data_IF_767078291414
#
_entry.id   IF_767078291414
#
_cell.length_a   1.000
_cell.length_b   1.000
_cell.length_c   1.000
_cell.angle_alpha   90.00
_cell.angle_beta   90.00
_cell.angle_gamma   90.00
#
_symmetry.space_group_name_H-M   'P 1'
#
loop_
_entity.id
_entity.type
_entity.pdbx_description
1 polymer ?
#
# COMPACT_ATOMS: atom_id res chain seq x y z
N UNK A 1 12.30 -12.84 4.06
CA UNK A 1 10.91 -13.00 3.04
C UNK A 1 11.86 -14.70 2.11
N UNK A 2 10.72 -15.35 1.37
CA UNK A 2 11.05 -16.54 0.54
C UNK A 2 10.68 -16.08 -0.72
N UNK A 3 11.34 -16.86 -1.83
CA UNK A 3 10.73 -16.71 -2.89
C UNK A 3 9.45 -17.69 -2.96
N UNK A 4 7.94 -17.86 -3.19
CA UNK A 4 7.13 -18.43 -3.47
C UNK A 4 6.74 -19.26 -4.50
N UNK A 5 7.35 -19.97 -5.56
CA UNK A 5 6.80 -20.18 -6.72
C UNK A 5 6.99 -22.20 -6.38
N UNK A 6 5.80 -22.58 -6.60
CA UNK A 6 5.74 -23.94 -6.37
C UNK A 6 6.91 -24.97 -7.00
N UNK A 7 7.56 -25.68 -5.98
CA UNK A 7 8.23 -26.78 -6.54
C UNK A 7 9.59 -26.22 -6.66
N UNK A 8 9.66 -24.93 -6.71
CA UNK A 8 11.14 -23.77 -7.05
C UNK A 8 11.94 -24.25 -5.47
N UNK A 9 13.34 -24.06 -5.64
CA UNK A 9 13.93 -23.70 -4.61
C UNK A 9 13.51 -22.49 -3.92
N UNK A 10 13.46 -22.31 -2.31
CA UNK A 10 12.71 -21.34 -1.89
C UNK A 10 14.24 -20.52 -1.14
N UNK A 11 14.48 -19.38 -2.01
CA UNK A 11 15.22 -18.27 -1.68
C UNK A 11 15.04 -17.18 -1.19
N UNK A 12 15.82 -16.72 -0.29
CA UNK A 12 15.79 -15.20 0.54
C UNK A 12 15.76 -14.41 -0.52
N UNK A 13 14.76 -13.06 -0.34
CA UNK A 13 14.44 -12.33 -1.26
C UNK A 13 14.59 -10.98 0.00
N UNK A 14 14.94 -9.52 -0.46
CA UNK A 14 14.85 -8.46 0.01
C UNK A 14 14.10 -7.73 -0.52
N UNK A 15 13.10 -7.27 -0.37
CA UNK A 15 12.29 -6.00 -0.38
C UNK A 15 13.07 -5.03 -0.76
N UNK A 16 12.89 -3.99 -1.93
CA UNK A 16 13.26 -2.86 -2.06
C UNK A 16 12.44 -1.59 -2.27
N UNK A 17 12.26 -0.21 -1.86
CA UNK A 17 11.51 0.95 -1.55
C UNK A 17 12.05 1.83 -1.86
N UNK A 18 11.97 2.45 -2.92
CA UNK A 18 12.75 3.09 -3.20
C UNK A 18 12.28 4.54 -3.34
N UNK A 19 12.21 5.59 -3.05
CA UNK A 19 11.42 7.51 -3.06
C UNK A 19 11.98 7.32 -4.57
N UNK A 20 11.47 7.84 -5.06
CA UNK A 20 11.49 8.27 -6.58
C UNK A 20 11.31 9.86 -6.45
N UNK A 21 12.31 10.65 -7.80
CA UNK A 21 12.31 12.28 -7.70
C UNK A 21 10.61 12.53 -7.94
N UNK A 22 10.00 13.58 -7.71
CA UNK A 22 9.03 14.36 -8.09
C UNK A 22 8.75 14.67 -9.05
N UNK A 23 7.69 13.79 -9.34
CA UNK A 23 6.83 13.81 -10.66
C UNK A 23 7.27 12.77 -11.85
N UNK A 24 8.14 11.90 -11.18
CA UNK A 24 8.22 10.59 -11.45
C UNK A 24 7.73 9.22 -11.45
N UNK A 25 8.02 8.62 -12.15
CA UNK A 25 7.26 6.98 -12.18
C UNK A 25 8.25 5.77 -12.57
N UNK A 26 8.27 4.41 -12.22
CA UNK A 26 9.57 3.65 -12.12
C UNK A 26 9.15 2.77 -13.43
N UNK A 27 10.42 3.01 -14.69
CA UNK A 27 9.91 2.94 -15.87
C UNK A 27 11.10 1.38 -16.22
N UNK A 28 12.13 0.91 -15.64
CA UNK A 28 12.82 -0.84 -15.13
C UNK A 28 13.41 -0.76 -14.40
N UNK A 29 13.75 -1.59 -13.58
CA UNK A 29 15.06 -1.94 -12.47
C UNK A 29 15.83 -3.00 -13.48
N UNK A 30 17.04 -2.41 -12.59
CA UNK A 30 17.84 -3.58 -12.99
C UNK A 30 18.98 -3.33 -11.67
N UNK A 31 19.02 -4.82 -11.53
CA UNK A 31 19.70 -5.63 -10.44
C UNK A 31 21.78 -6.07 -10.51
N UNK A 32 22.26 -5.82 -10.40
CA UNK A 32 23.79 -5.95 -10.11
C UNK A 32 24.10 -6.57 -8.97
N UNK A 33 24.51 -7.96 -8.87
CA UNK A 33 24.94 -8.61 -7.93
C UNK A 33 26.49 -8.71 -7.80
N UNK A 34 27.34 -8.61 -6.94
CA UNK A 34 28.99 -8.14 -6.56
C UNK A 34 29.43 -9.07 -5.47
N UNK A 35 30.38 -9.37 -5.15
CA UNK A 35 31.28 -9.99 -3.86
C UNK A 35 30.63 -11.23 -3.45
N UNK A 36 30.79 -12.11 -4.61
CA UNK A 36 29.82 -13.32 -3.92
C UNK A 36 30.86 -14.20 -3.15
N UNK A 37 30.40 -14.84 -2.43
CA UNK A 37 30.77 -15.83 -1.07
C UNK A 37 29.59 -17.69 -1.54
N UNK A 38 31.28 -18.31 -1.57
CA UNK A 38 30.42 -19.87 -2.46
C UNK A 38 30.05 -20.54 -1.13
N UNK A 39 29.07 -21.34 -0.82
CA UNK A 39 28.85 -22.09 0.04
C UNK A 39 28.41 -23.21 -0.60
N UNK A 40 28.66 -24.48 -0.22
CA UNK A 40 28.53 -25.27 -0.81
C UNK A 40 27.47 -26.55 1.01
N UNK A 41 26.41 -27.15 0.07
CA UNK A 41 25.39 -27.64 0.84
C UNK A 41 25.36 -29.36 0.67
N UNK A 42 25.39 -29.45 1.94
CA UNK A 42 25.37 -31.30 2.19
C UNK A 42 24.03 -31.59 1.61
N UNK A 43 22.80 -30.98 1.36
CA UNK A 43 21.44 -30.91 0.85
C UNK A 43 20.95 -30.14 -0.15
N UNK A 44 19.83 -30.50 -0.84
CA UNK A 44 19.05 -29.79 -1.75
C UNK A 44 18.18 -28.79 -1.25
N UNK A 45 18.08 -27.20 -1.62
CA UNK A 45 17.35 -26.62 -1.16
C UNK A 45 16.14 -26.48 -1.23
N UNK A 46 15.00 -26.69 -0.24
CA UNK A 46 13.72 -27.14 -0.01
C UNK A 46 12.62 -26.36 -0.93
N UNK A 47 12.16 -27.38 -1.80
CA UNK A 47 11.22 -26.36 -2.72
C UNK A 47 10.05 -25.38 -2.05
N UNK A 48 9.77 -24.92 -2.30
CA UNK A 48 8.49 -24.35 -2.09
C UNK A 48 7.36 -24.93 -2.12
N UNK A 49 6.46 -24.68 -1.21
CA UNK A 49 5.35 -25.75 -0.61
C UNK A 49 3.81 -24.61 -0.60
N UNK A 50 2.96 -24.40 -1.39
CA UNK A 50 2.07 -23.48 -1.47
C UNK A 50 1.13 -24.10 0.17
N UNK A 51 0.62 -22.86 0.08
CA UNK A 51 0.05 -22.83 1.93
C UNK A 51 -1.64 -23.33 0.92
N UNK A 52 -1.99 -23.78 1.82
CA UNK A 52 -3.84 -24.46 1.77
C UNK A 52 -4.61 -24.20 2.86
N UNK A 53 -5.31 -23.66 2.39
CA UNK A 53 -6.57 -23.64 3.18
C UNK A 53 -6.97 -24.98 4.32
N UNK A 54 -7.25 -24.69 5.36
CA UNK A 54 -7.01 -25.86 6.14
C UNK A 54 -8.47 -26.52 6.18
N UNK A 55 -9.47 -25.91 5.04
CA UNK A 55 -10.68 -26.32 4.92
C UNK A 55 -10.63 -26.99 3.72
N UNK A 56 -9.53 -27.90 2.76
CA UNK A 56 -9.38 -28.73 1.89
C UNK A 56 -8.17 -29.75 2.51
N UNK A 57 -8.75 -31.19 2.84
CA UNK A 57 -8.51 -32.10 3.71
C UNK A 57 -7.59 -32.59 2.67
N UNK A 58 -7.50 -32.73 1.46
CA UNK A 58 -6.55 -33.62 0.74
C UNK A 58 -5.51 -33.03 0.83
N UNK A 59 -4.93 -34.64 0.75
CA UNK A 59 -2.94 -34.24 0.91
C UNK A 59 -2.56 -33.86 -0.57
N UNK A 60 -2.26 -32.79 -0.59
CA UNK A 60 -1.16 -32.80 -1.97
C UNK A 60 -0.06 -33.21 -2.28
N UNK A 61 0.32 -33.99 -2.80
CA UNK A 61 1.39 -34.51 -3.47
C UNK A 61 3.03 -33.17 -3.40
N UNK A 62 3.64 -33.97 -2.87
CA UNK A 62 4.59 -33.06 -2.41
C UNK A 62 5.04 -32.25 -4.01
N UNK A 63 5.11 -31.12 -4.08
CA UNK A 63 5.61 -30.84 -5.32
C UNK A 63 7.38 -30.44 -5.37
N UNK A 64 8.03 -31.10 -6.91
CA UNK A 64 9.49 -30.62 -6.81
C UNK A 64 9.48 -30.10 -8.37
N UNK A 65 9.98 -28.93 -8.47
CA UNK A 65 10.10 -28.97 -10.37
C UNK A 65 12.04 -30.01 -10.78
N UNK A 66 11.14 -31.00 -11.01
CA UNK A 66 12.48 -31.72 -11.71
C UNK A 66 13.40 -31.49 -12.24
N UNK A 67 12.77 -30.71 -13.23
CA UNK A 67 13.95 -29.93 -14.41
C UNK A 67 14.62 -28.81 -13.66
N UNK A 68 14.26 -27.97 -12.76
CA UNK A 68 15.19 -27.03 -12.39
C UNK A 68 16.01 -28.03 -11.34
N UNK A 69 15.71 -28.72 -10.67
CA UNK A 69 16.49 -29.51 -9.80
C UNK A 69 17.82 -30.16 -10.46
N UNK A 70 17.25 -31.03 -11.77
CA UNK A 70 18.41 -31.20 -12.59
C UNK A 70 19.34 -30.02 -13.37
N UNK A 71 19.18 -29.00 -13.38
CA UNK A 71 19.30 -27.75 -14.52
C UNK A 71 21.33 -28.12 -13.98
N UNK A 72 21.70 -27.57 -14.93
CA UNK A 72 22.94 -27.11 -14.43
C UNK A 72 23.43 -25.44 -14.80
N UNK A 73 22.26 -25.03 -14.54
CA UNK A 73 22.41 -23.13 -14.81
C UNK A 73 21.95 -22.43 -13.11
N UNK A 74 22.47 -21.47 -13.03
CA UNK A 74 21.86 -20.74 -11.63
C UNK A 74 20.54 -20.32 -11.71
N UNK A 75 19.89 -20.67 -10.35
CA UNK A 75 18.50 -20.55 -10.13
C UNK A 75 18.32 -19.27 -8.89
N UNK A 76 18.15 -18.32 -9.01
CA UNK A 76 17.01 -17.52 -10.42
C UNK A 76 17.95 -17.39 -11.95
N UNK A 77 17.11 -17.57 -12.48
CA UNK A 77 17.59 -16.76 -13.66
C UNK A 77 17.51 -15.23 -13.93
N UNK A 78 16.41 -14.22 -13.25
CA UNK A 78 16.29 -13.20 -12.81
C UNK A 78 16.32 -13.15 -11.67
N UNK A 79 16.96 -11.98 -11.21
CA UNK A 79 17.42 -12.23 -9.68
C UNK A 79 16.26 -10.40 -9.03
N UNK A 80 15.82 -9.88 -9.86
CA UNK A 80 14.39 -9.36 -9.51
C UNK A 80 13.15 -9.38 -9.63
N UNK A 81 12.39 -9.05 -8.88
CA UNK A 81 10.78 -9.32 -9.03
C UNK A 81 10.23 -8.03 -9.38
N UNK A 82 8.72 -8.37 -9.64
CA UNK A 82 7.81 -7.41 -10.82
C UNK A 82 8.36 -5.75 -9.93
N UNK A 83 8.54 -4.70 -10.77
CA UNK A 83 8.11 -3.33 -10.34
C UNK A 83 7.42 -2.66 -10.77
N UNK A 84 6.81 -2.23 -9.24
CA UNK A 84 5.38 -1.07 -9.42
C UNK A 84 5.87 0.33 -8.80
N UNK A 85 5.14 1.27 -9.43
CA UNK A 85 5.53 2.67 -8.90
C UNK A 85 3.70 3.10 -8.00
N UNK A 86 3.82 2.99 -6.51
CA UNK A 86 2.70 3.61 -5.94
C UNK A 86 3.12 4.70 -5.12
N UNK A 87 1.91 6.07 -4.43
CA UNK A 87 2.34 6.70 -4.10
C UNK A 87 1.83 6.81 -2.38
N UNK A 88 2.31 7.38 -1.80
CA UNK A 88 1.88 7.22 -0.33
C UNK A 88 2.03 8.97 0.12
N UNK A 89 0.69 9.54 0.17
CA UNK A 89 1.07 10.80 0.60
C UNK A 89 1.44 11.65 -0.68
N UNK A 90 0.94 11.58 -2.05
CA UNK A 90 1.89 12.46 -3.13
C UNK A 90 2.82 11.98 -3.16
N UNK A 91 3.68 11.56 -2.48
CA UNK A 91 5.30 11.04 -2.63
C UNK A 91 5.25 9.77 -3.65
N UNK A 92 6.12 9.21 -4.78
CA UNK A 92 5.95 8.16 -5.62
C UNK A 92 7.26 7.57 -4.99
N UNK A 93 7.10 6.20 -5.35
CA UNK A 93 7.98 4.95 -4.86
C UNK A 93 7.59 3.92 -5.53
N UNK A 94 9.11 3.60 -5.69
CA UNK A 94 9.34 2.25 -7.04
C UNK A 94 9.08 1.35 -6.18
N UNK A 95 8.55 0.29 -5.92
CA UNK A 95 8.57 -1.36 -5.12
C UNK A 95 9.21 -2.13 -5.93
N UNK A 96 9.99 -3.52 -5.71
CA UNK A 96 10.58 -4.54 -6.20
C UNK A 96 10.86 -5.29 -5.23
N UNK A 97 11.42 -6.49 -5.30
CA UNK A 97 12.31 -7.15 -4.35
C UNK A 97 13.80 -7.67 -5.35
N UNK A 98 14.68 -8.31 -4.66
CA UNK A 98 15.27 -8.74 -5.39
C UNK A 98 16.60 -10.34 -4.56
N UNK A 99 16.48 -11.13 -5.04
CA UNK A 99 17.44 -12.36 -4.58
C UNK A 99 19.05 -12.19 -4.60
N UNK A 100 19.24 -12.01 -3.29
CA UNK A 100 20.77 -12.13 -3.36
C UNK A 100 21.44 -13.65 -3.31
N UNK A 101 20.73 -14.42 -3.61
CA UNK A 101 21.46 -15.53 -4.06
C UNK A 101 21.41 -16.08 -5.36
N UNK A 102 21.93 -16.92 -5.68
CA UNK A 102 22.12 -17.96 -6.51
C UNK A 102 22.27 -19.39 -6.43
N UNK A 103 21.65 -20.32 -6.89
CA UNK A 103 21.72 -21.48 -6.59
C UNK A 103 21.95 -22.50 -7.63
N UNK A 104 23.02 -23.19 -7.54
CA UNK A 104 23.09 -24.20 -8.94
C UNK A 104 22.54 -25.64 -8.02
N UNK A 105 21.53 -26.35 -8.56
CA UNK A 105 21.15 -27.35 -8.13
C UNK A 105 21.99 -28.48 -8.29
N UNK A 106 22.43 -28.53 -9.18
CA UNK A 106 23.50 -29.40 -10.35
C UNK A 106 24.95 -30.30 -9.19
N UNK A 107 25.04 -29.11 -8.33
CA UNK A 107 26.15 -29.05 -7.93
C UNK A 107 26.45 -28.58 -6.07
N UNK A 108 24.86 -28.16 -6.04
CA UNK A 108 24.28 -27.67 -4.33
C UNK A 108 25.28 -27.02 -4.17
N UNK A 109 25.71 -25.90 -4.88
CA UNK A 109 26.41 -24.53 -4.61
C UNK A 109 25.66 -23.69 -4.42
N UNK A 110 25.92 -22.67 -3.35
CA UNK A 110 25.12 -21.46 -3.79
C UNK A 110 25.89 -20.37 -3.30
N UNK A 111 25.62 -19.34 -4.53
CA UNK A 111 27.06 -18.10 -4.21
C UNK A 111 25.62 -16.57 -3.46
N UNK A 112 26.10 -16.67 -2.88
CA UNK A 112 25.76 -15.29 -1.83
C UNK A 112 26.34 -13.83 -1.79
N UNK A 113 25.69 -13.05 -2.81
CA UNK A 113 25.95 -11.37 -2.73
C UNK A 113 26.29 -10.70 -1.76
N UNK A 114 27.29 -10.33 -1.38
CA UNK A 114 27.59 -9.41 0.00
C UNK A 114 27.04 -7.94 -0.64
N UNK A 115 27.03 -7.61 -2.00
CA UNK A 115 26.64 -6.54 -2.48
C UNK A 115 25.77 -6.31 -3.57
N UNK A 116 24.52 -5.99 -3.21
CA UNK A 116 23.70 -5.49 -4.24
C UNK A 116 23.25 -4.06 -4.88
N UNK A 117 23.51 -3.58 -6.08
CA UNK A 117 23.21 -2.25 -6.55
C UNK A 117 21.60 -2.73 -7.41
N UNK A 118 20.91 -1.76 -6.67
CA UNK A 118 19.61 -1.74 -7.65
C UNK A 118 19.31 -0.22 -8.26
N UNK A 119 19.36 -0.36 -9.60
CA UNK A 119 19.15 0.93 -9.96
C UNK A 119 17.79 1.16 -10.69
N UNK A 120 16.60 2.25 -10.42
CA UNK A 120 15.83 1.97 -10.94
C UNK A 120 15.22 2.90 -11.81
N UNK A 121 15.20 2.75 -13.87
CA UNK A 121 15.23 4.11 -14.83
C UNK A 121 14.20 4.39 -14.22
N UNK A 122 13.72 5.72 -14.49
CA UNK A 122 12.51 6.36 -14.12
C UNK A 122 11.83 7.14 -15.86
N UNK A 123 10.94 7.46 -15.80
CA UNK A 123 9.85 8.47 -16.49
C UNK A 123 9.41 9.79 -16.31
N UNK A 124 8.66 10.30 -17.20
CA UNK A 124 8.10 11.28 -16.32
C UNK A 124 6.74 10.77 -15.96
N UNK A 125 5.78 11.04 -14.19
CA UNK A 125 4.96 10.69 -14.28
C UNK A 125 3.71 10.77 -15.37
N UNK A 126 2.75 9.79 -15.74
CA UNK A 126 1.39 10.53 -16.25
C UNK A 126 0.48 11.06 -15.71
N UNK A 127 0.03 10.90 -14.37
CA UNK A 127 -0.85 11.25 -13.93
C UNK A 127 0.07 12.82 -12.49
N UNK A 128 -0.43 13.62 -12.37
CA UNK A 128 0.14 14.47 -11.73
C UNK A 128 -0.69 14.21 -10.29
N UNK A 129 -0.02 13.84 -9.35
CA UNK A 129 -0.38 13.90 -7.72
C UNK A 129 -0.13 14.66 -7.22
N UNK A 130 0.23 16.06 -7.62
CA UNK A 130 1.15 16.99 -7.11
C UNK A 130 -0.44 17.62 -5.95
N UNK A 131 -1.13 17.33 -5.78
CA UNK A 131 -2.68 18.12 -5.17
C UNK A 131 -2.78 17.37 -4.02
N UNK A 132 -2.02 16.00 -3.92
CA UNK A 132 -1.94 14.64 -2.97
C UNK A 132 -1.00 15.18 -2.08
N UNK A 133 0.02 16.18 -2.52
CA UNK A 133 1.27 16.02 -2.07
C UNK A 133 1.63 16.82 -0.89
N UNK A 134 1.58 16.02 0.70
CA UNK A 134 1.92 17.22 1.89
C UNK A 134 3.40 16.39 2.21
N UNK A 135 4.02 18.17 2.71
CA UNK A 135 5.17 17.65 3.32
C UNK A 135 5.30 18.25 5.09
N UNK A 136 4.72 17.43 5.56
CA UNK A 136 4.75 17.92 6.85
C UNK A 136 5.73 17.29 8.01
N UNK A 137 6.42 16.89 8.51
CA UNK A 137 7.02 16.64 9.71
C UNK A 137 6.51 15.07 9.98
N UNK A 138 5.82 15.07 10.36
CA UNK A 138 5.05 13.41 10.56
C UNK A 138 4.89 12.62 9.11
N UNK A 139 4.84 13.43 8.06
CA UNK A 139 4.92 12.25 7.08
C UNK A 139 6.13 12.27 6.26
N UNK A 140 6.51 13.76 6.56
CA UNK A 140 8.55 13.45 6.80
C UNK A 140 9.55 12.35 6.85
N UNK A 141 8.72 11.90 8.22
CA UNK A 141 9.03 10.53 9.13
C UNK A 141 8.56 9.68 8.60
N UNK A 142 7.52 9.45 8.27
CA UNK A 142 6.85 7.94 7.89
C UNK A 142 7.81 7.92 6.31
N UNK A 143 7.69 8.40 5.47
CA UNK A 143 8.72 8.40 4.09
C UNK A 143 10.11 8.31 4.65
N UNK A 144 10.26 9.02 5.41
CA UNK A 144 11.92 8.70 5.96
C UNK A 144 12.05 7.18 6.46
N UNK A 145 11.17 6.59 7.16
CA UNK A 145 11.13 4.96 7.57
C UNK A 145 11.13 4.23 6.51
N UNK A 146 10.05 3.96 5.34
CA UNK A 146 9.84 3.50 4.17
C UNK A 146 10.83 3.39 3.51
N UNK A 147 11.64 4.68 3.17
CA UNK A 147 12.70 4.81 1.87
C UNK A 147 14.11 4.29 2.44
N UNK A 148 14.36 3.28 1.46
CA UNK A 148 15.80 2.90 1.43
C UNK A 148 16.55 3.97 0.76
N UNK A 149 16.20 4.92 0.43
CA UNK A 149 16.67 6.27 -0.03
C UNK A 149 15.94 7.75 0.18
N UNK A 150 15.68 7.92 1.49
CA UNK A 150 15.45 8.71 2.28
C UNK A 150 15.70 10.51 1.45
N UNK A 151 17.10 10.27 1.34
CA UNK A 151 17.64 11.59 1.17
C UNK A 151 16.69 12.13 -0.32
N UNK A 152 16.16 11.11 -1.58
CA UNK A 152 15.89 11.74 -2.16
C UNK A 152 14.19 12.54 -1.94
N UNK A 153 14.10 12.69 -0.57
CA UNK A 153 12.80 13.42 -0.32
C UNK A 153 13.31 15.29 -0.06
N UNK A 154 14.06 15.30 -0.30
CA UNK A 154 14.67 16.49 -0.53
C UNK A 154 14.78 17.26 -2.08
N UNK A 155 14.06 16.60 -2.91
CA UNK A 155 13.48 16.70 -4.15
C UNK A 155 11.88 16.82 -4.30
N UNK A 156 11.41 17.04 -3.08
CA UNK A 156 10.19 17.31 -3.07
C UNK A 156 9.99 18.44 -2.41
N UNK A 157 9.54 19.88 -3.14
CA UNK A 157 9.45 20.58 -2.54
C UNK A 157 8.29 21.12 -1.32
N UNK A 158 8.41 21.40 -0.53
CA UNK A 158 7.29 22.15 0.82
C UNK A 158 6.56 22.73 -0.64
N UNK A 159 5.44 22.56 -0.75
CA UNK A 159 4.16 23.68 -1.14
C UNK A 159 4.14 24.54 0.11
N UNK A 160 4.39 26.00 -0.06
CA UNK A 160 4.78 27.14 0.80
C UNK A 160 3.26 27.27 1.26
N UNK A 161 2.14 26.23 1.42
CA UNK A 161 0.84 26.26 2.17
C UNK A 161 1.32 26.57 3.59
N UNK A 162 0.83 28.00 3.96
CA UNK A 162 0.99 27.97 5.65
C UNK A 162 -0.09 26.55 5.85
N UNK A 163 0.75 25.95 6.91
CA UNK A 163 0.52 25.17 8.21
C UNK A 163 -1.02 24.37 8.30
N UNK A 164 -1.64 23.47 8.04
CA UNK A 164 -3.04 22.89 8.47
C UNK A 164 -3.30 23.46 9.04
N UNK A 165 -4.49 24.35 9.12
CA UNK A 165 -5.50 24.57 10.12
C UNK A 165 -5.64 24.11 11.20
N UNK A 166 -6.05 22.47 11.01
CA UNK A 166 -5.90 21.67 11.86
C UNK A 166 -5.10 19.98 11.12
N UNK A 167 -5.20 19.03 12.36
CA UNK A 167 -4.62 18.01 11.76
C UNK A 167 -5.40 16.45 12.00
N UNK A 168 -6.56 17.04 12.57
CA UNK A 168 -8.10 15.85 13.07
C UNK A 168 -8.96 16.23 12.60
N UNK A 169 -10.06 15.72 11.58
CA UNK A 169 -11.44 16.16 11.43
C UNK A 169 -12.45 14.73 12.49
N UNK A 170 -13.29 16.07 13.26
CA UNK A 170 -14.40 14.64 13.62
C UNK A 170 -15.72 14.66 12.57
N UNK A 171 -16.06 14.16 12.41
CA UNK A 171 -17.29 13.65 11.65
C UNK A 171 -18.39 13.28 12.15
N UNK A 172 -19.79 13.96 12.43
CA UNK A 172 -20.32 13.47 14.01
C UNK A 172 -21.82 13.81 13.40
N UNK A 173 -22.91 13.62 14.01
CA UNK A 173 -24.17 14.02 14.12
C UNK A 173 -24.31 15.44 15.26
N UNK A 174 -25.37 16.22 14.69
CA UNK A 174 -25.45 17.72 15.63
C UNK A 174 -25.22 17.20 16.89
N UNK A 175 -26.21 16.23 17.75
CA UNK A 175 -26.65 15.69 19.18
C UNK A 175 -25.53 15.26 19.43
N UNK A 176 -24.14 15.21 18.80
CA UNK A 176 -23.05 14.15 19.69
C UNK A 176 -22.08 15.35 19.87
N UNK A 177 -21.82 16.87 19.00
CA UNK A 177 -20.54 17.34 19.32
C UNK A 177 -20.30 17.77 20.14
N UNK A 178 -21.34 18.12 21.51
CA UNK A 178 -20.70 17.92 22.63
C UNK A 178 -19.66 17.02 23.65
N UNK A 179 -20.98 15.75 23.14
CA UNK A 179 -20.06 14.52 23.76
C UNK A 179 -18.75 14.50 23.52
N UNK A 180 -17.97 15.49 22.18
CA UNK A 180 -16.51 15.29 22.19
C UNK A 180 -15.06 16.69 22.29
N UNK A 181 -16.07 16.81 23.14
CA UNK A 181 -15.39 18.52 23.77
C UNK A 181 -14.33 17.84 24.77
N UNK A 182 -14.35 16.85 25.29
CA UNK A 182 -13.27 16.52 26.38
C UNK A 182 -12.10 15.67 25.47
N UNK A 183 -12.68 14.61 24.45
CA UNK A 183 -11.83 14.26 23.32
C UNK A 183 -10.70 15.48 22.89
N UNK A 184 -11.34 16.07 22.24
CA UNK A 184 -10.96 17.38 21.42
C UNK A 184 -10.14 18.02 22.15
N UNK A 185 -10.29 18.49 23.75
CA UNK A 185 -9.06 19.24 24.79
C UNK A 185 -7.78 18.52 24.53
N UNK A 186 -8.23 16.83 25.00
CA UNK A 186 -7.12 15.76 25.07
C UNK A 186 -6.29 15.78 23.99
N UNK A 187 -6.49 15.70 22.81
CA UNK A 187 -5.32 15.95 21.54
C UNK A 187 -5.30 16.77 21.79
N UNK A 188 -5.53 17.91 21.76
CA UNK A 188 -5.36 19.49 21.66
C UNK A 188 -4.11 19.48 22.77
N UNK A 189 -3.68 19.14 23.81
CA UNK A 189 -3.25 19.00 24.91
C UNK A 189 -1.88 18.11 24.04
N UNK A 190 -1.96 17.13 23.65
CA UNK A 190 -0.56 16.75 22.98
C UNK A 190 -0.20 17.68 21.85
N UNK A 191 -0.94 18.74 21.24
CA UNK A 191 -0.40 19.16 20.13
C UNK A 191 -1.13 18.57 18.47
N UNK A 192 -2.07 17.71 18.72
CA UNK A 192 -3.07 17.58 17.88
C UNK A 192 -3.58 18.55 17.29
N UNK A 193 -4.09 19.73 16.69
CA UNK A 193 -5.16 20.66 16.28
C UNK A 193 -6.48 19.60 15.79
N UNK A 194 -7.62 19.62 16.16
CA UNK A 194 -8.60 19.18 15.46
C UNK A 194 -10.06 20.43 15.15
N UNK A 195 -10.84 20.02 14.75
CA UNK A 195 -12.34 20.55 14.38
C UNK A 195 -13.22 19.37 14.07
N UNK A 196 -14.49 19.90 14.49
CA UNK A 196 -15.57 19.17 14.40
C UNK A 196 -16.09 19.68 12.98
N UNK A 197 -16.95 18.35 12.48
CA UNK A 197 -17.86 19.13 11.61
C UNK A 197 -19.45 18.03 11.67
N UNK A 198 -20.69 18.75 11.20
CA UNK A 198 -21.64 17.31 11.07
C UNK A 198 -22.04 16.98 10.26
N UNK A 199 -22.66 15.50 10.13
CA UNK A 199 -22.65 14.75 8.07
C UNK A 199 -23.85 15.88 8.05
N UNK A 200 -24.66 17.39 8.24
CA UNK A 200 -25.72 18.10 7.86
C UNK A 200 -24.76 18.81 7.26
N UNK A 201 -24.02 19.67 8.45
CA UNK A 201 -23.13 20.47 7.16
C UNK A 201 -22.34 20.22 5.81
N UNK A 202 -21.77 18.92 6.04
CA UNK A 202 -21.33 18.51 4.82
C UNK A 202 -22.23 17.94 3.58
N UNK A 203 -23.24 17.48 4.34
CA UNK A 203 -24.95 17.12 2.84
C UNK A 203 -24.64 18.55 2.45
N UNK A 204 -24.88 19.17 3.49
CA UNK A 204 -25.39 20.91 2.82
C UNK A 204 -24.34 21.41 1.73
N UNK A 205 -23.48 21.37 1.80
CA UNK A 205 -22.28 22.04 1.34
C UNK A 205 -21.20 21.29 -0.15
N UNK A 206 -20.96 19.71 0.65
CA UNK A 206 -20.03 18.91 -0.48
C UNK A 206 -20.91 18.06 -1.53
N UNK A 207 -20.66 18.24 -2.91
CA UNK A 207 -21.27 17.49 -3.80
C UNK A 207 -20.96 15.77 -3.79
N UNK A 208 -21.72 15.14 -4.17
CA UNK A 208 -22.06 13.71 -4.14
C UNK A 208 -23.21 12.95 -4.90
N UNK A 209 -22.90 11.71 -5.26
CA UNK A 209 -24.10 11.44 -5.94
C UNK A 209 -25.26 10.37 -4.07
N UNK A 210 -24.85 10.57 -3.45
CA UNK A 210 -24.73 9.86 -2.22
C UNK A 210 -24.17 10.74 -1.06
N UNK A 211 -24.50 10.53 0.37
CA UNK A 211 -23.97 10.61 1.73
C UNK A 211 -22.90 10.48 1.33
N UNK A 212 -22.50 9.44 1.32
CA UNK A 212 -20.87 8.73 1.64
C UNK A 212 -20.38 9.33 0.93
N UNK A 213 -20.42 9.64 -0.84
CA UNK A 213 -19.35 10.13 -1.45
C UNK A 213 -19.52 11.61 -1.01
N UNK A 214 -20.21 12.27 -0.38
CA UNK A 214 -20.01 13.72 -0.22
C UNK A 214 -19.53 13.72 1.03
N UNK A 215 -19.98 12.62 2.32
CA UNK A 215 -18.45 12.56 3.26
C UNK A 215 -16.93 12.28 2.60
N UNK A 216 -16.58 11.59 1.69
CA UNK A 216 -15.35 11.42 1.31
C UNK A 216 -15.13 12.44 0.46
N UNK A 217 -15.68 13.24 -0.43
CA UNK A 217 -15.25 14.48 -0.93
C UNK A 217 -15.22 15.33 -0.05
N UNK A 218 -15.65 15.82 0.96
CA UNK A 218 -15.44 16.91 1.50
C UNK A 218 -14.03 16.64 2.51
N UNK A 219 -13.96 15.00 3.00
CA UNK A 219 -12.29 14.73 3.61
C UNK A 219 -11.32 15.27 2.61
N UNK A 220 -11.44 14.79 1.28
CA UNK A 220 -10.91 15.21 -0.22
C UNK A 220 -10.66 16.30 0.20
N UNK A 221 -11.56 17.61 -0.18
CA UNK A 221 -10.57 18.60 -0.26
C UNK A 221 -10.45 19.54 1.37
N UNK A 222 -10.91 19.31 2.31
CA UNK A 222 -10.06 19.12 3.61
C UNK A 222 -8.56 18.80 3.68
N UNK A 223 -8.65 17.31 3.55
CA UNK A 223 -7.25 16.82 2.95
C UNK A 223 -6.45 18.11 1.99
N UNK A 224 -6.28 18.57 0.86
CA UNK A 224 -6.53 18.91 0.23
C UNK A 224 -6.07 20.27 0.70
N UNK A 225 -6.92 20.97 1.25
CA UNK A 225 -7.05 22.93 1.72
C UNK A 225 -6.75 23.01 3.01
N UNK A 226 -6.60 21.63 3.63
CA UNK A 226 -6.13 22.17 5.13
C UNK A 226 -4.81 21.18 5.32
N UNK A 227 -4.80 19.94 4.66
CA UNK A 227 -3.54 18.89 5.30
C UNK A 227 -3.88 18.29 6.32
N UNK A 228 -5.29 17.51 6.62
CA UNK A 228 -5.69 16.75 7.68
C UNK A 228 -4.82 15.52 7.52
N UNK A 229 -4.51 15.07 8.40
CA UNK A 229 -3.67 13.75 8.68
C UNK A 229 -4.46 12.45 9.22
N UNK A 230 -5.62 12.66 9.76
CA UNK A 230 -6.62 11.66 10.64
C UNK A 230 -8.22 12.43 10.34
N UNK A 231 -8.83 11.19 10.29
CA UNK A 231 -10.32 11.52 10.27
C UNK A 231 -11.07 10.31 11.52
N UNK A 232 -11.73 11.40 12.33
CA UNK A 232 -13.21 10.47 13.37
C UNK A 232 -14.09 10.28 12.96
N UNK A 233 -14.94 9.07 12.45
CA UNK A 233 -16.14 9.00 12.40
C UNK A 233 -16.80 8.43 13.53
N UNK A 234 -17.86 9.83 13.99
CA UNK A 234 -17.47 9.68 15.38
C UNK A 234 -19.57 9.61 15.52
N UNK A 235 -19.62 8.20 15.76
CA UNK A 235 -21.71 7.68 15.61
C UNK A 235 -21.57 6.19 14.90
N UNK A 236 -22.52 5.34 15.27
CA UNK A 236 -22.72 4.56 14.49
C UNK A 236 -23.12 4.63 12.89
N UNK A 237 -23.84 3.65 12.21
CA UNK A 237 -23.70 3.85 10.85
C UNK A 237 -25.00 4.76 10.23
N UNK A 238 -25.76 4.80 11.25
CA UNK A 238 -27.43 5.55 11.50
C UNK A 238 -26.99 7.30 11.27
N UNK A 239 -25.70 7.51 12.04
CA UNK A 239 -25.19 8.86 11.99
C UNK A 239 -24.07 9.12 11.16
N UNK A 240 -23.16 8.29 10.81
CA UNK A 240 -22.27 8.76 9.78
C UNK A 240 -22.09 7.36 8.93
N UNK A 241 -22.95 7.66 8.04
CA UNK A 241 -23.00 5.90 7.11
C UNK A 241 -22.04 5.25 6.41
N UNK A 242 -21.62 4.03 6.35
CA UNK A 242 -20.44 3.51 5.86
C UNK A 242 -20.50 3.49 4.12
N UNK A 243 -19.48 2.87 3.38
CA UNK A 243 -19.77 2.31 2.23
C UNK A 243 -19.73 1.09 2.21
N UNK A 244 -20.69 0.12 2.10
CA UNK A 244 -20.38 -1.00 1.72
C UNK A 244 -19.81 -1.79 0.42
N UNK A 245 -18.43 -2.31 0.32
CA UNK A 245 -17.47 -3.11 -0.58
C UNK A 245 -18.29 -4.34 -0.66
N UNK A 246 -17.72 -4.63 -2.18
CA UNK A 246 -18.20 -5.90 -2.63
C UNK A 246 -16.89 -6.83 -2.24
N UNK A 247 -17.77 -8.25 -1.88
CA UNK A 247 -16.71 -9.35 -1.61
C UNK A 247 -16.93 -10.40 -2.51
N UNK A 248 -16.13 -11.32 -3.26
CA UNK A 248 -16.41 -12.71 -3.49
C UNK A 248 -15.60 -13.51 -2.66
N UNK A 249 -16.17 -15.31 -2.19
CA UNK A 249 -15.12 -15.86 -1.97
C UNK A 249 -15.75 -16.83 -2.11
N UNK A 250 -14.24 -17.48 -2.92
CA UNK A 250 -14.36 -19.39 -3.23
C UNK A 250 -14.55 -20.33 -1.94
N UNK A 251 -15.64 -20.73 -1.64
CA UNK A 251 -15.13 -22.11 -0.84
C UNK A 251 -15.88 -23.20 -1.33
N UNK A 252 -16.70 -24.23 -0.70
CA UNK A 252 -17.44 -24.85 -1.65
C UNK A 252 -18.29 -24.84 -2.49
N UNK A 253 -19.09 -23.33 -1.92
CA UNK A 253 -19.54 -22.67 -3.07
C UNK A 253 -19.28 -21.20 -3.03
N UNK A 254 -19.92 -20.53 -3.93
CA UNK A 254 -19.58 -18.96 -3.66
C UNK A 254 -20.45 -18.28 -2.84
N UNK A 255 -19.89 -17.05 -2.34
CA UNK A 255 -20.33 -16.43 -1.32
C UNK A 255 -20.13 -15.17 -1.90
N UNK A 256 -21.03 -14.21 -2.16
CA UNK A 256 -21.02 -12.83 -2.02
C UNK A 256 -21.48 -12.08 -1.73
N UNK A 257 -20.82 -10.88 -1.03
CA UNK A 257 -21.30 -10.30 -0.19
C UNK A 257 -20.89 -8.36 -1.08
N UNK A 258 -22.17 -7.85 -0.86
CA UNK A 258 -21.89 -5.74 -1.63
C UNK A 258 -22.15 -5.27 -0.85
N UNK A 259 -22.11 -5.59 0.40
CA UNK A 259 -22.17 -4.58 1.71
C UNK A 259 -21.57 -4.42 3.00
N UNK A 260 -19.85 -4.70 2.64
CA UNK A 260 -19.58 -5.49 3.44
C UNK A 260 -18.87 -3.92 3.89
N UNK A 261 -18.89 -3.22 5.60
CA UNK A 261 -18.49 -2.04 5.72
C UNK A 261 -17.29 -1.73 5.52
N UNK A 262 -16.66 -0.46 4.87
CA UNK A 262 -15.20 0.01 4.20
C UNK A 262 -15.16 1.28 4.84
N UNK A 263 -14.20 1.53 5.99
CA UNK A 263 -13.39 2.71 6.18
C UNK A 263 -12.46 2.89 5.52
N UNK A 264 -12.14 1.89 4.14
CA UNK A 264 -11.00 2.23 3.67
C UNK A 264 -11.74 3.21 2.28
N UNK A 265 -13.21 3.26 1.88
CA UNK A 265 -13.54 4.34 1.36
C UNK A 265 -13.17 5.90 1.14
N UNK A 266 -12.89 6.15 3.11
CA UNK A 266 -13.38 7.54 3.70
C UNK A 266 -11.65 7.67 3.71
N UNK A 267 -10.67 6.26 3.76
CA UNK A 267 -9.09 6.70 3.85
C UNK A 267 -8.56 6.72 2.83
N UNK A 268 -8.77 6.07 1.68
CA UNK A 268 -8.25 5.79 0.56
C UNK A 268 -8.22 7.61 -0.40
N UNK A 269 -7.80 7.91 -0.77
CA UNK A 269 -8.29 9.52 -1.48
C UNK A 269 -8.92 9.96 -2.67
N UNK A 270 -8.21 8.55 -3.10
CA UNK A 270 -7.71 8.26 -4.91
C UNK A 270 -8.74 7.86 -5.66
N UNK A 271 -8.80 7.59 -6.48
CA UNK A 271 -9.89 6.76 -7.29
C UNK A 271 -11.05 6.75 -7.25
N UNK A 272 -12.47 5.95 -7.87
CA UNK A 272 -13.59 6.15 -7.82
C UNK A 272 -13.97 5.30 -6.58
N UNK A 273 -13.61 3.55 -6.68
CA UNK A 273 -13.91 2.63 -6.13
C UNK A 273 -15.15 1.79 -7.01
N UNK A 274 -15.67 2.44 -8.06
CA UNK A 274 -16.51 2.01 -8.64
C UNK A 274 -16.35 2.57 -9.97
N UNK A 275 -15.03 2.14 -10.99
CA UNK A 275 -14.57 2.83 -11.69
C UNK A 275 -15.45 2.54 -13.20
N UNK A 276 -16.66 1.51 -13.16
CA UNK A 276 -17.24 1.04 -14.61
C UNK A 276 -19.02 1.53 -13.85
N UNK A 277 -18.92 1.60 -12.66
CA UNK A 277 -19.98 2.99 -12.48
C UNK A 277 -21.13 1.57 -11.97
N UNK A 278 -20.95 0.46 -11.76
CA UNK A 278 -22.26 -0.77 -11.96
C UNK A 278 -22.78 -0.49 -10.35
N UNK A 279 -22.51 0.06 -9.08
CA UNK A 279 -22.96 0.07 -7.91
C UNK A 279 -22.45 -0.80 -7.27
N UNK A 280 -20.79 -1.35 -7.49
CA UNK A 280 -20.36 -2.55 -6.45
C UNK A 280 -18.87 -1.71 -5.97
N UNK A 281 -18.95 -1.42 -4.94
CA UNK A 281 -17.92 -0.41 -4.62
C UNK A 281 -16.43 -1.57 -4.38
N UNK A 282 -15.38 -1.45 -4.88
CA UNK A 282 -14.42 -2.25 -4.14
C UNK A 282 -13.97 -3.42 -4.68
N UNK A 283 -14.83 -3.59 -6.40
CA UNK A 283 -14.43 -5.07 -7.03
C UNK A 283 -13.34 -5.34 -7.54
N UNK A 284 -12.58 -6.41 -7.34
CA UNK A 284 -10.68 -6.78 -8.03
C UNK A 284 -11.09 -6.13 -9.09
N UNK A 285 -10.28 -5.69 -9.25
CA UNK A 285 -9.47 -5.45 -10.72
C UNK A 285 -9.93 -3.65 -11.31
N UNK A 286 -11.33 -3.44 -10.50
CA UNK A 286 -11.45 -2.28 -10.95
C UNK A 286 -11.03 -0.88 -9.52
N UNK A 287 -10.00 -0.14 -10.64
CA UNK A 287 -9.05 1.38 -9.77
C UNK A 287 -8.28 0.96 -10.15
N UNK A 288 -7.33 1.70 -10.32
CA UNK A 288 -5.83 1.98 -10.18
C UNK A 288 -5.84 1.67 -8.46
N UNK A 289 -5.26 0.77 -7.70
CA UNK A 289 -4.92 0.38 -6.25
C UNK A 289 -4.10 1.35 -6.04
N UNK A 290 -3.64 2.55 -6.24
CA UNK A 290 -2.64 3.55 -5.74
C UNK A 290 -2.86 3.81 -4.44
N UNK A 291 -1.72 2.98 -3.95
CA UNK A 291 -0.97 3.63 -2.74
C UNK A 291 -2.37 3.69 -1.05
N UNK A 292 -2.78 2.86 -0.61
CA UNK A 292 -3.47 2.98 0.67
C UNK A 292 -2.92 4.08 1.14
N UNK A 293 -3.41 5.93 1.42
CA UNK A 293 -3.03 6.56 2.72
C UNK A 293 -4.34 5.95 3.76
N UNK A 294 -3.30 5.19 4.85
CA UNK A 294 -4.32 4.94 6.09
C UNK A 294 -4.29 6.91 6.79
N UNK A 295 -5.16 7.40 6.73
CA UNK A 295 -6.28 7.94 7.48
C UNK A 295 -6.69 7.18 8.94
N UNK A 296 -5.51 6.53 9.77
CA UNK A 296 -6.27 5.91 11.08
C UNK A 296 -6.59 7.28 12.23
#
# INVERSE_FOLDING_TARGET
MQTAVEGNPSLPYKAVSLLLPYGAEAASVEVVLSDFEEITLDKEIFPYQAARPYSKPERKTFAKNEELYSSKGAYPTENHGVLTTHYLNGHAFAFTSFTPVQYEPSSGKVFYAKTATVKVNITSAKNDNSAMLWNTPYINSKIQTLADNPEMLSTYKTRGRDISAYDMLIITGENYVEGFNEYMEYYESIGVRNRIVTVDQIYASAQGSDNQEKIRNYIIQEYSDNGIIMVLMGGDVNIVPYRGFYATVQSSSVYTDIDIPADLYFSALDGTWNDNNNNKWGEIGEGKWVCMEYLV
#
